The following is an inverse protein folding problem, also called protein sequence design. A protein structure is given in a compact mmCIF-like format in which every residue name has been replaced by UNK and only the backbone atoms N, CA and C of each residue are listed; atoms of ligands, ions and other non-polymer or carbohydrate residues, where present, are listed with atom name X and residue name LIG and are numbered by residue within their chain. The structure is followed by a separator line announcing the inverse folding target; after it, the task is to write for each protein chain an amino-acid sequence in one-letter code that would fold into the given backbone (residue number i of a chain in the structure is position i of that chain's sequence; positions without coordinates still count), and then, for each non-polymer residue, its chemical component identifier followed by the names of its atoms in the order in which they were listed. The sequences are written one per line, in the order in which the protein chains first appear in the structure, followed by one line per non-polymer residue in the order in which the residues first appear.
data_IF_709929685588
#
_entry.id   IF_709929685588
#
_cell.length_a   1.000
_cell.length_b   1.000
_cell.length_c   1.000
_cell.angle_alpha   90.00
_cell.angle_beta   90.00
_cell.angle_gamma   90.00
#
_symmetry.space_group_name_H-M   'P 1'
#
loop_
_entity.id
_entity.type
_entity.pdbx_description
1 polymer ?
#
# COMPACT_ATOMS: atom_id res chain seq x y z
N UNK A 1 -7.08 13.84 4.24
CA UNK A 1 -6.19 13.46 3.66
C UNK A 1 -4.74 13.18 4.80
N UNK A 2 -3.56 12.23 4.89
CA UNK A 2 -2.53 12.42 5.34
C UNK A 2 -1.53 12.98 4.69
N UNK A 3 -0.75 14.08 5.15
CA UNK A 3 0.29 14.41 3.98
C UNK A 3 1.57 13.89 4.82
N UNK A 4 2.59 13.04 3.43
CA UNK A 4 3.72 12.61 3.85
C UNK A 4 4.60 12.57 3.09
N UNK A 5 5.91 12.02 2.94
CA UNK A 5 6.92 12.13 2.27
C UNK A 5 7.06 11.29 1.56
N UNK A 6 7.59 11.37 -0.20
CA UNK A 6 7.73 10.27 -0.77
C UNK A 6 8.31 8.95 -0.55
N UNK A 7 8.97 8.23 0.60
CA UNK A 7 9.31 7.29 1.07
C UNK A 7 8.27 6.33 2.24
N UNK A 8 7.36 7.25 2.17
CA UNK A 8 6.00 6.97 2.87
C UNK A 8 5.40 6.24 1.76
N UNK A 9 5.11 7.09 0.64
CA UNK A 9 4.37 6.33 -0.37
C UNK A 9 4.78 5.16 -1.29
N UNK A 10 6.50 4.86 -1.33
CA UNK A 10 7.13 4.17 -1.72
C UNK A 10 7.19 2.64 -0.68
N UNK A 11 6.94 3.15 0.31
CA UNK A 11 6.46 1.94 1.87
C UNK A 11 5.19 1.36 1.64
N UNK A 12 4.68 1.59 1.19
CA UNK A 12 2.68 1.69 1.26
C UNK A 12 2.58 0.78 0.10
N UNK A 13 3.79 1.20 -1.00
CA UNK A 13 3.66 0.47 -2.46
C UNK A 13 4.24 -0.96 -2.08
N UNK A 14 5.44 -0.86 -1.80
CA UNK A 14 6.10 -2.01 -1.31
C UNK A 14 5.03 -2.92 -0.20
N UNK A 15 4.44 -2.47 0.42
CA UNK A 15 3.54 -3.54 1.30
C UNK A 15 2.57 -3.98 0.57
N UNK A 16 2.28 -3.42 -0.34
CA UNK A 16 1.00 -4.24 -1.56
C UNK A 16 2.01 -5.08 -2.27
N UNK A 17 3.08 -5.20 -2.35
CA UNK A 17 3.68 -6.15 -3.75
C UNK A 17 4.15 -5.77 -4.52
N UNK A 18 4.42 -4.08 -4.58
CA UNK A 18 4.69 -3.41 -5.59
C UNK A 18 6.19 -3.49 -5.78
N UNK A 19 6.92 -4.74 -6.75
CA UNK A 19 8.19 -4.87 -6.90
C UNK A 19 9.17 -3.87 -7.56
N UNK A 20 9.72 -3.10 -6.68
CA UNK A 20 10.91 -2.63 -6.97
C UNK A 20 10.74 -0.46 -6.75
N UNK A 21 12.06 0.00 -6.25
CA UNK A 21 12.15 1.45 -5.97
C UNK A 21 12.64 1.49 -8.01
N UNK A 22 12.81 0.41 -8.18
CA UNK A 22 13.49 0.50 -10.19
C UNK A 22 12.27 0.74 -11.04
N UNK A 23 11.27 0.28 -10.41
CA UNK A 23 9.37 0.37 -11.40
C UNK A 23 8.75 1.22 -11.05
N UNK A 24 9.06 2.04 -10.04
CA UNK A 24 7.78 3.21 -9.13
C UNK A 24 8.87 4.36 -9.73
N UNK A 25 10.32 3.81 -9.68
CA UNK A 25 11.39 5.23 -9.88
C UNK A 25 11.41 6.23 -8.98
N UNK A 26 11.26 7.58 -8.65
CA UNK A 26 11.11 8.58 -7.92
C UNK A 26 9.55 9.04 -7.67
N UNK A 27 8.89 9.02 -6.73
CA UNK A 27 7.45 9.50 -6.56
C UNK A 27 7.50 11.03 -6.98
N UNK A 28 6.82 11.99 -7.84
CA UNK A 28 6.81 12.97 -7.85
C UNK A 28 6.32 13.98 -6.87
N UNK A 29 6.65 14.99 -6.92
CA UNK A 29 5.48 15.84 -6.04
C UNK A 29 4.03 16.32 -6.67
N UNK A 30 3.51 16.09 -5.39
CA UNK A 30 1.89 15.95 -5.59
C UNK A 30 1.25 14.69 -6.13
N UNK A 31 2.25 13.59 -5.94
CA UNK A 31 1.59 12.01 -6.12
C UNK A 31 0.84 11.85 -4.87
N UNK A 32 -0.15 11.07 -5.18
CA UNK A 32 -1.19 10.77 -3.83
C UNK A 32 -1.07 8.79 -4.00
N UNK A 33 -1.64 8.47 -2.73
CA UNK A 33 -2.28 6.84 -2.95
C UNK A 33 -3.50 7.07 -1.93
N UNK A 34 -4.35 6.74 -2.67
CA UNK A 34 -6.11 6.59 -2.30
C UNK A 34 -6.26 5.35 -2.43
N UNK A 35 -6.61 5.27 -0.89
CA UNK A 35 -7.59 3.79 -0.67
C UNK A 35 -9.33 4.26 -0.13
N UNK A 36 -9.42 3.11 -1.09
CA UNK A 36 -11.16 2.93 -1.26
C UNK A 36 -11.90 2.15 -0.78
N UNK A 37 -13.10 2.51 0.26
CA UNK A 37 -13.75 1.43 0.93
C UNK A 37 -15.05 1.46 0.22
N UNK A 38 -15.31 0.37 -0.53
CA UNK A 38 -16.47 -0.31 -1.07
C UNK A 38 -17.34 -0.65 -0.18
N UNK A 39 -18.83 -0.78 -0.55
CA UNK A 39 -19.38 -1.98 -0.11
C UNK A 39 -20.02 -2.26 -1.64
N UNK A 40 -20.35 -3.88 -2.03
CA UNK A 40 -20.97 -4.20 -2.44
C UNK A 40 -22.61 -4.60 -2.60
N UNK A 41 -23.31 -3.82 -3.44
CA UNK A 41 -24.81 -3.36 -3.00
C UNK A 41 -25.69 -4.77 -3.06
N UNK A 42 -24.73 -6.21 -3.89
CA UNK A 42 -25.73 -7.38 -3.85
C UNK A 42 -25.86 -8.37 -3.15
N UNK A 43 -23.78 -8.35 -2.56
CA UNK A 43 -23.44 -9.17 -1.38
C UNK A 43 -23.50 -8.82 -0.45
N UNK A 44 -23.27 -7.51 -0.55
CA UNK A 44 -22.53 -6.67 1.14
C UNK A 44 -21.59 -7.13 1.51
N UNK A 45 -20.80 -7.47 0.91
CA UNK A 45 -19.09 -7.50 0.66
C UNK A 45 -18.46 -6.13 0.81
N UNK A 46 -17.24 -6.11 1.46
CA UNK A 46 -16.71 -4.75 1.75
C UNK A 46 -15.55 -5.08 0.90
N UNK A 47 -14.80 -4.29 0.27
CA UNK A 47 -13.74 -4.69 -1.14
C UNK A 47 -13.03 -3.19 -1.09
N UNK A 48 -11.80 -3.48 -1.15
CA UNK A 48 -10.78 -1.98 -1.55
C UNK A 48 -10.11 -1.72 -2.63
N UNK A 49 -10.18 -0.68 -2.94
CA UNK A 49 -9.66 0.01 -4.23
C UNK A 49 -8.30 0.58 -3.88
N UNK A 50 -7.07 0.61 -4.52
CA UNK A 50 -6.17 1.49 -4.69
C UNK A 50 -5.78 1.74 -5.68
N UNK A 51 -5.72 3.32 -5.63
CA UNK A 51 -5.55 4.62 -6.46
C UNK A 51 -3.94 4.76 -6.62
N UNK A 52 -2.90 4.93 -7.59
CA UNK A 52 -2.10 6.30 -7.51
C UNK A 52 -1.71 7.14 -8.73
N UNK A 53 -1.52 8.10 -8.30
CA UNK A 53 -1.80 9.10 -9.07
C UNK A 53 -0.52 9.95 -8.99
N UNK A 54 0.08 10.14 -9.85
CA UNK A 54 1.87 10.35 -10.34
C UNK A 54 1.29 11.89 -10.70
N UNK A 55 1.87 12.72 -9.78
CA UNK A 55 1.84 14.22 -9.62
C UNK A 55 2.66 15.30 -11.05
N UNK A 56 3.00 14.27 -11.85
CA UNK A 56 3.58 14.76 -12.99
C UNK A 56 3.17 14.61 -14.49
N UNK A 57 2.52 13.51 -14.08
CA UNK A 57 1.81 12.58 -15.77
C UNK A 57 0.88 13.42 -16.40
N UNK A 58 1.28 13.66 -17.76
CA UNK A 58 0.23 14.39 -18.56
C UNK A 58 -0.87 13.42 -19.11
N UNK A 59 -1.01 12.37 -18.48
CA UNK A 59 -2.19 11.51 -18.33
C UNK A 59 -2.73 11.30 -16.99
N UNK A 60 -3.58 12.66 -16.78
CA UNK A 60 -4.36 12.54 -15.20
C UNK A 60 -5.22 11.50 -15.02
N UNK A 61 -4.72 10.42 -14.68
CA UNK A 61 -5.77 9.60 -14.40
C UNK A 61 -4.99 8.43 -13.21
N UNK A 62 -5.98 8.65 -11.88
CA UNK A 62 -5.62 7.75 -10.71
C UNK A 62 -5.11 6.33 -11.39
N UNK A 63 -4.22 5.63 -11.62
CA UNK A 63 -4.18 4.10 -11.80
C UNK A 63 -4.13 3.50 -10.58
N UNK A 64 -5.06 2.10 -11.12
CA UNK A 64 -5.02 1.00 -10.22
C UNK A 64 -3.41 0.61 -9.76
N UNK A 65 -3.59 0.16 -8.73
CA UNK A 65 -2.25 -0.55 -7.67
C UNK A 65 -2.33 -2.13 -7.67
N UNK A 66 -1.62 -3.17 -8.31
CA UNK A 66 -2.41 -4.56 -8.45
C UNK A 66 -2.05 -4.84 -6.92
N UNK A 67 -2.98 -5.35 -5.76
CA UNK A 67 -2.35 -6.04 -4.63
C UNK A 67 -2.02 -7.29 -5.12
N UNK A 68 -0.98 -7.48 -5.04
CA UNK A 68 -0.03 -9.39 -4.34
C UNK A 68 -0.96 -10.04 -3.46
N UNK A 69 -1.04 -11.28 -4.48
CA UNK A 69 -1.87 -12.37 -3.99
C UNK A 69 -3.30 -12.08 -3.22
N UNK A 70 -4.01 -10.68 -3.71
CA UNK A 70 -5.65 -10.18 -3.76
C UNK A 70 -6.17 -10.20 -5.30
N UNK A 71 -7.09 -10.84 -5.75
CA UNK A 71 -7.82 -10.70 -7.05
C UNK A 71 -8.98 -9.39 -6.80
N UNK A 72 -8.74 -8.47 -8.10
CA UNK A 72 -9.41 -7.68 -7.64
C UNK A 72 -11.05 -7.41 -8.54
N UNK A 73 -12.04 -7.09 -7.59
CA UNK A 73 -11.44 -6.44 -6.70
C UNK A 73 -11.28 -7.05 -4.63
N UNK A 74 -10.63 -6.63 -4.03
CA UNK A 74 -9.86 -6.87 -3.23
C UNK A 74 -10.64 -6.78 -2.42
N UNK A 75 -10.86 -8.23 -1.63
CA UNK A 75 -12.11 -8.45 -0.38
C UNK A 75 -11.32 -7.85 0.98
N UNK A 76 -11.94 -6.85 1.84
CA UNK A 76 -11.10 -6.01 2.95
C UNK A 76 -10.47 -7.09 3.95
N UNK A 77 -11.06 -8.12 4.08
CA UNK A 77 -10.54 -9.28 4.84
C UNK A 77 -9.04 -9.88 4.69
N UNK A 78 -9.33 -9.98 3.20
CA UNK A 78 -7.91 -10.50 2.54
C UNK A 78 -6.83 -9.74 2.35
N UNK A 79 -7.29 -8.38 2.44
CA UNK A 79 -6.12 -6.86 2.44
C UNK A 79 -5.53 -7.13 3.72
N UNK A 80 -6.52 -7.14 4.93
CA UNK A 80 -6.06 -7.05 6.10
C UNK A 80 -4.94 -8.40 6.45
N UNK A 81 -5.50 -9.08 6.12
CA UNK A 81 -4.60 -10.18 6.24
C UNK A 81 -2.93 -10.11 5.64
N UNK A 82 -3.28 -9.46 4.42
CA UNK A 82 -1.94 -9.43 3.48
C UNK A 82 -0.94 -8.80 4.65
N UNK A 83 -1.63 -7.67 4.80
CA UNK A 83 -1.07 -6.74 5.27
C UNK A 83 -0.81 -6.98 7.06
N UNK A 84 -1.05 -8.17 7.60
CA UNK A 84 -1.18 -7.99 8.82
C UNK A 84 0.07 -8.14 9.72
N UNK A 85 1.17 -8.55 8.99
CA UNK A 85 2.95 -8.38 9.72
C UNK A 85 3.28 -6.89 9.81
N UNK A 86 2.82 -6.03 9.04
CA UNK A 86 2.85 -4.69 9.32
C UNK A 86 2.37 -3.70 10.17
N UNK A 87 1.42 -4.07 10.91
CA UNK A 87 0.43 -3.46 11.74
C UNK A 87 0.31 -3.93 12.64
N UNK A 88 0.01 -5.70 12.91
CA UNK A 88 -0.22 -6.34 14.36
C UNK A 88 1.23 -6.06 15.24
N UNK A 89 2.32 -4.83 15.21
CA UNK A 89 3.35 -5.03 15.87
C UNK A 89 3.22 -4.62 17.40
N UNK A 90 3.44 -5.39 18.45
CA UNK A 90 3.09 -5.78 19.72
C UNK A 90 3.41 -4.81 20.32
N UNK A 91 5.43 -5.35 19.69
CA UNK A 91 6.67 -3.86 20.48
C UNK A 91 7.41 -3.45 19.68
N UNK A 92 7.05 -2.68 18.96
CA UNK A 92 8.07 -1.92 18.24
C UNK A 92 9.61 -1.82 18.43
N UNK A 93 9.83 -1.33 19.81
CA UNK A 93 11.22 -1.66 20.25
C UNK A 93 11.61 -3.09 19.83
N UNK A 94 10.86 -3.45 20.45
CA UNK A 94 11.57 -4.91 20.52
C UNK A 94 12.26 -5.18 18.89
N UNK A 95 11.38 -5.37 18.02
CA UNK A 95 11.53 -5.56 16.41
C UNK A 95 12.53 -4.69 15.81
N UNK A 96 13.10 -3.73 15.97
CA UNK A 96 14.05 -2.49 15.66
C UNK A 96 15.18 -3.10 17.00
N UNK A 97 15.24 -3.72 17.47
CA UNK A 97 16.46 -3.81 18.89
C UNK A 97 17.10 -5.30 17.92
N UNK A 98 18.36 -4.39 16.66
CA UNK A 98 18.78 -5.21 15.81
C UNK A 98 20.34 -5.33 16.83
N UNK A 99 19.76 -7.09 17.49
CA UNK A 99 21.28 -7.81 18.49
C UNK A 99 21.77 -8.39 17.42
N UNK A 100 23.14 -7.71 16.84
CA UNK A 100 23.92 -8.75 16.10
C UNK A 100 24.12 -10.06 16.48
N UNK A 101 23.11 -11.24 15.95
CA UNK A 101 23.78 -12.51 15.83
C UNK A 101 25.00 -12.33 15.38
N UNK A 102 26.27 -12.32 15.92
CA UNK A 102 27.55 -12.63 15.26
C UNK A 102 27.72 -14.26 15.65
N UNK A 103 27.59 -14.88 14.35
CA UNK A 103 28.52 -16.06 14.18
C UNK A 103 29.87 -15.87 13.48
#
# INVERSE_FOLDING_TARGET
GVVVHDYTLLALLAMLGQRSLEEIGFVSTGSALIYELHRDPDTNKFYIEVLFVDGVSPEWGPMDVDIQACDPPCDLYQLLNITDKYYKITNWKEECNFISRTA
#
